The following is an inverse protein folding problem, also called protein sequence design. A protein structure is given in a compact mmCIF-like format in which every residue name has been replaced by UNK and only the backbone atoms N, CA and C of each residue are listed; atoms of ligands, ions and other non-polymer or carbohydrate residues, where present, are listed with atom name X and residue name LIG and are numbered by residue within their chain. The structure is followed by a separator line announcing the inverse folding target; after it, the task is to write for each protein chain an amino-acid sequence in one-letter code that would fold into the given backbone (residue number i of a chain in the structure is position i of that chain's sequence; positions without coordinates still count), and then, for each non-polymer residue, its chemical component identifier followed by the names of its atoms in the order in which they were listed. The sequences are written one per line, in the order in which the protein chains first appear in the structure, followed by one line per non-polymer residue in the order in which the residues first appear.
data_IF_031435724933
#
_entry.id   IF_031435724933
#
_cell.length_a   1.000
_cell.length_b   1.000
_cell.length_c   1.000
_cell.angle_alpha   90.00
_cell.angle_beta   90.00
_cell.angle_gamma   90.00
#
_symmetry.space_group_name_H-M   'P 1'
#
loop_
_entity.id
_entity.type
_entity.pdbx_description
1 polymer ?
#
# COMPACT_ATOMS: atom_id res chain seq x y z
N UNK A 1 17.63 -27.54 1.05
CA UNK A 1 17.32 -27.53 2.52
C UNK A 1 16.73 -25.83 1.89
N UNK A 2 15.16 -26.25 2.00
CA UNK A 2 14.46 -24.77 1.32
C UNK A 2 14.02 -24.00 2.35
N UNK A 3 14.64 -23.31 2.58
CA UNK A 3 14.53 -22.39 3.71
C UNK A 3 12.73 -21.45 3.31
N UNK A 4 12.14 -21.90 3.92
CA UNK A 4 10.87 -21.19 3.31
C UNK A 4 10.77 -19.85 3.36
N UNK A 5 10.00 -18.86 3.13
CA UNK A 5 10.02 -17.44 2.90
C UNK A 5 9.60 -17.00 4.04
N UNK A 6 10.36 -16.58 5.12
CA UNK A 6 10.50 -16.09 6.05
C UNK A 6 10.67 -14.54 6.08
N UNK A 7 9.22 -13.94 6.42
CA UNK A 7 9.29 -12.14 6.29
C UNK A 7 10.78 -12.12 7.17
N UNK A 8 11.89 -11.18 6.59
CA UNK A 8 12.86 -10.82 7.61
C UNK A 8 11.85 -10.08 9.04
N UNK A 9 13.22 -10.01 9.97
CA UNK A 9 12.55 -9.79 11.18
C UNK A 9 12.41 -7.70 11.09
N UNK A 10 13.52 -7.52 10.27
CA UNK A 10 13.21 -5.96 9.88
C UNK A 10 11.85 -5.56 9.22
N UNK A 11 11.72 -6.56 8.57
CA UNK A 11 10.05 -6.03 8.02
C UNK A 11 9.47 -6.81 8.56
N UNK A 12 9.05 -6.91 9.70
CA UNK A 12 8.11 -7.29 10.52
C UNK A 12 7.91 -6.17 11.40
N UNK A 13 9.26 -5.26 12.11
CA UNK A 13 9.08 -4.14 12.81
C UNK A 13 8.11 -3.25 12.05
N UNK A 14 8.79 -2.94 11.14
CA UNK A 14 8.04 -1.65 10.64
C UNK A 14 6.80 -2.45 9.85
N UNK A 15 6.97 -3.11 9.41
CA UNK A 15 5.36 -3.62 8.95
C UNK A 15 3.99 -3.51 10.54
N UNK A 16 4.61 -3.97 11.72
CA UNK A 16 4.50 -3.28 13.15
C UNK A 16 3.64 -1.87 13.25
N UNK A 17 4.82 -1.15 12.61
CA UNK A 17 4.49 0.37 12.82
C UNK A 17 4.04 1.20 11.38
N UNK A 18 2.92 -0.08 10.92
CA UNK A 18 1.93 0.35 10.12
C UNK A 18 2.45 0.60 8.70
N UNK A 19 4.10 0.66 8.36
CA UNK A 19 4.94 1.12 7.00
C UNK A 19 5.00 -0.31 6.00
N UNK A 20 3.33 -0.71 5.80
CA UNK A 20 3.49 -1.80 4.31
C UNK A 20 4.42 -1.55 3.40
N UNK A 21 4.67 -0.15 2.88
CA UNK A 21 5.27 -0.20 1.42
C UNK A 21 7.18 -0.17 2.08
N UNK A 22 7.55 0.13 3.18
CA UNK A 22 8.55 -0.21 3.75
C UNK A 22 8.78 -1.63 3.94
N UNK A 23 8.17 -2.31 4.84
CA UNK A 23 7.81 -3.83 5.05
C UNK A 23 8.27 -4.36 3.92
N UNK A 24 7.59 -4.01 2.34
CA UNK A 24 7.63 -5.30 1.40
C UNK A 24 8.76 -4.60 0.54
N UNK A 25 9.44 -3.14 0.62
CA UNK A 25 10.68 -2.85 0.31
C UNK A 25 12.04 -3.81 0.89
N UNK A 26 11.99 -3.94 1.96
CA UNK A 26 12.96 -4.50 3.18
C UNK A 26 12.83 -6.14 2.86
N UNK A 27 11.74 -6.75 2.57
CA UNK A 27 11.39 -7.89 2.21
C UNK A 27 11.92 -8.32 0.93
N UNK A 28 11.71 -7.55 -0.20
CA UNK A 28 12.29 -7.66 -1.63
C UNK A 28 13.39 -7.35 -1.43
N UNK A 29 14.30 -6.52 -0.81
CA UNK A 29 15.72 -6.74 -1.02
C UNK A 29 16.37 -7.70 0.15
N UNK A 30 15.92 -8.40 0.86
CA UNK A 30 16.46 -9.23 1.52
C UNK A 30 16.46 -10.51 0.82
N UNK A 31 15.06 -10.86 0.64
CA UNK A 31 15.11 -12.23 -0.12
C UNK A 31 15.32 -12.24 -1.57
N UNK A 32 15.12 -10.74 -2.26
CA UNK A 32 15.39 -11.23 -3.61
C UNK A 32 14.43 -11.56 -4.36
N UNK A 33 13.16 -11.54 -3.61
CA UNK A 33 11.58 -11.68 -4.42
C UNK A 33 11.32 -10.67 -5.35
N UNK A 34 10.26 -10.79 -6.15
CA UNK A 34 9.76 -9.93 -6.81
C UNK A 34 8.45 -9.35 -5.69
N UNK A 35 8.42 -7.67 -6.36
CA UNK A 35 7.34 -7.05 -5.80
C UNK A 35 5.93 -7.56 -5.42
N UNK A 36 5.62 -8.53 -6.15
CA UNK A 36 4.29 -9.25 -5.92
C UNK A 36 4.43 -10.31 -5.05
N UNK A 37 5.44 -11.11 -4.92
CA UNK A 37 5.74 -12.08 -4.18
C UNK A 37 6.21 -11.50 -3.10
N UNK A 38 6.96 -10.60 -2.39
CA UNK A 38 6.77 -9.70 -1.76
C UNK A 38 5.51 -9.39 -0.74
N UNK A 39 4.70 -9.00 -1.91
CA UNK A 39 3.28 -8.27 -1.34
C UNK A 39 3.04 -9.11 -0.48
N UNK A 40 2.65 -10.16 -1.35
CA UNK A 40 1.55 -11.34 -1.20
C UNK A 40 2.23 -12.21 0.25
N UNK A 41 3.58 -12.07 1.07
CA UNK A 41 4.09 -12.63 2.06
C UNK A 41 3.62 -12.12 3.09
N UNK A 42 3.67 -10.53 2.93
CA UNK A 42 3.16 -9.97 3.84
C UNK A 42 1.63 -9.72 4.07
N UNK A 43 1.08 -9.68 2.57
CA UNK A 43 -0.42 -9.97 2.78
C UNK A 43 -0.94 -10.79 3.80
N UNK A 44 -0.03 -12.36 3.21
CA UNK A 44 -0.91 -13.33 4.32
C UNK A 44 -0.24 -13.46 5.12
N UNK A 45 0.51 -12.76 5.87
CA UNK A 45 1.00 -12.23 7.10
C UNK A 45 -0.08 -11.30 7.94
N UNK A 46 -0.39 -10.39 6.95
CA UNK A 46 -1.78 -9.42 7.73
C UNK A 46 -3.18 -10.06 7.72
N UNK A 47 -3.58 -11.17 6.86
CA UNK A 47 -4.62 -11.69 6.40
C UNK A 47 -4.40 -13.12 8.39
N UNK A 48 -3.50 -13.22 8.90
CA UNK A 48 -3.27 -14.24 9.61
C UNK A 48 -3.33 -13.10 11.46
N UNK A 49 -3.06 -11.89 10.86
CA UNK A 49 -2.87 -10.92 11.61
C UNK A 49 -4.05 -9.66 11.95
N UNK A 50 -5.20 -9.70 11.49
CA UNK A 50 -6.29 -9.26 11.55
C UNK A 50 -6.25 -7.88 12.17
N UNK A 51 -5.78 -7.53 13.05
CA UNK A 51 -5.82 -6.81 13.97
C UNK A 51 -4.84 -5.13 13.74
N UNK A 52 -3.62 -5.88 13.08
CA UNK A 52 -2.65 -5.10 12.51
C UNK A 52 -2.97 -4.42 11.24
N UNK A 53 -3.86 -5.11 10.71
CA UNK A 53 -4.02 -4.53 9.52
C UNK A 53 -5.04 -3.53 8.86
N UNK A 54 -5.85 -2.99 10.21
CA UNK A 54 -6.81 -2.05 10.27
C UNK A 54 -5.69 -0.67 10.99
N UNK A 55 -4.64 -1.29 11.41
CA UNK A 55 -3.99 0.49 11.66
C UNK A 55 -3.39 0.80 10.40
N UNK A 56 -2.20 -0.68 9.89
CA UNK A 56 -1.63 -0.16 8.58
C UNK A 56 -2.34 0.57 7.31
N UNK A 57 -3.90 -0.57 6.98
CA UNK A 57 -4.69 0.69 6.28
C UNK A 57 -4.50 1.93 6.10
N UNK A 58 -4.59 2.48 7.29
CA UNK A 58 -4.88 4.45 8.00
C UNK A 58 -3.81 4.74 7.09
N UNK A 59 -2.43 4.08 7.21
CA UNK A 59 -1.45 4.83 6.67
C UNK A 59 -1.43 4.71 5.18
N UNK A 60 -1.11 3.10 4.78
CA UNK A 60 -1.24 2.89 3.46
C UNK A 60 -2.22 3.25 2.59
N UNK A 61 -3.48 3.94 2.66
CA UNK A 61 -4.49 4.42 2.39
C UNK A 61 -4.51 6.02 2.39
N UNK A 62 -3.35 6.73 3.11
CA UNK A 62 -2.78 7.81 3.03
C UNK A 62 -1.98 8.31 1.87
N UNK A 63 -0.86 7.60 1.62
CA UNK A 63 -0.33 8.11 0.80
C UNK A 63 -0.13 8.17 -0.65
N UNK A 64 -1.16 7.42 -0.80
CA UNK A 64 -2.02 7.63 -2.37
C UNK A 64 -2.97 8.68 -2.68
N UNK A 65 -3.87 9.04 -1.32
CA UNK A 65 -4.97 9.87 -1.64
C UNK A 65 -4.58 11.22 -1.99
N UNK A 66 -3.56 11.99 -1.68
CA UNK A 66 -3.75 13.53 -2.19
C UNK A 66 -3.52 13.50 -3.95
N UNK A 67 -3.13 12.77 -4.67
CA UNK A 67 -3.37 13.03 -6.02
C UNK A 67 -5.07 12.69 -6.62
N UNK A 68 -5.60 11.43 -6.28
CA UNK A 68 -6.62 10.70 -6.91
C UNK A 68 -7.97 12.08 -6.47
N UNK A 69 -8.25 12.34 -5.29
CA UNK A 69 -9.45 13.27 -5.08
C UNK A 69 -9.43 14.31 -5.93
N UNK A 70 -7.88 15.38 -5.80
CA UNK A 70 -7.77 16.49 -6.41
C UNK A 70 -8.25 16.25 -8.01
N UNK A 71 -7.34 15.04 -8.80
CA UNK A 71 -7.79 15.23 -10.49
C UNK A 71 -9.09 14.70 -10.15
N UNK A 72 -9.87 14.05 -9.71
CA UNK A 72 -11.47 13.97 -9.44
C UNK A 72 -11.98 14.93 -9.95
N UNK A 73 -11.97 16.07 -8.58
CA UNK A 73 -12.33 17.27 -8.29
C UNK A 73 -12.36 17.93 -9.47
N UNK A 74 -11.05 17.94 -9.95
CA UNK A 74 -10.55 19.08 -11.40
C UNK A 74 -11.52 18.93 -12.54
N UNK A 75 -11.37 17.40 -12.68
CA UNK A 75 -12.04 16.49 -13.73
C UNK A 75 -13.99 17.30 -13.61
N UNK A 76 -14.59 17.00 -12.60
CA UNK A 76 -15.91 16.87 -12.28
C UNK A 76 -16.21 19.21 -12.47
N UNK A 77 -15.36 20.21 -12.16
CA UNK A 77 -15.46 21.29 -12.48
C UNK A 77 -14.90 21.68 -13.83
N UNK A 78 -13.94 20.91 -14.51
CA UNK A 78 -14.16 21.28 -15.64
C UNK A 78 -15.30 20.65 -16.85
N UNK A 79 -15.49 19.12 -16.45
CA UNK A 79 -17.22 19.17 -16.96
C UNK A 79 -18.32 20.04 -16.61
N UNK A 80 -18.58 20.46 -15.54
CA UNK A 80 -19.40 21.45 -15.03
C UNK A 80 -19.13 23.27 -16.10
N UNK A 81 -17.74 23.49 -16.48
CA UNK A 81 -17.17 24.73 -16.94
C UNK A 81 -17.59 24.62 -18.57
N UNK A 82 -17.52 23.37 -19.14
CA UNK A 82 -17.62 23.15 -20.31
C UNK A 82 -19.46 23.10 -20.83
N UNK A 83 -19.85 22.80 -19.29
CA UNK A 83 -21.88 22.39 -19.77
C UNK A 83 -22.48 24.24 -19.18
N UNK A 84 -21.58 25.16 -19.32
CA UNK A 84 -21.83 26.42 -19.32
C UNK A 84 -21.23 27.09 -20.11
N UNK A 85 -20.52 27.12 -20.46
CA UNK A 85 -19.81 27.37 -21.17
C UNK A 85 -20.96 26.71 -23.36
N UNK A 86 -21.26 25.95 -22.76
CA UNK A 86 -22.36 25.11 -23.99
C UNK A 86 -23.36 25.54 -23.96
N UNK A 87 -23.48 26.25 -22.79
CA UNK A 87 -25.57 26.57 -22.29
C UNK A 87 -25.95 28.21 -22.96
#
# INVERSE_FOLDING_TARGET
MSSLPHIPPEALDVLREGQLIEAIKITREKTGLGLKESKDLIDQYLQAHPQEQARVQQQVAQRSRGGVKVVVFIVVLLIILIWWIMK
#
